data_IF_300847617154
#
_entry.id   IF_300847617154
#
_cell.length_a   1.000
_cell.length_b   1.000
_cell.length_c   1.000
_cell.angle_alpha   90.00
_cell.angle_beta   90.00
_cell.angle_gamma   90.00
#
_symmetry.space_group_name_H-M   'P 1'
#
loop_
_entity.id
_entity.type
_entity.pdbx_description
1 polymer ?
#
# COMPACT_ATOMS: atom_id res chain seq x y z
N UNK A 1 11.06 3.41 -16.33
CA UNK A 1 11.96 3.51 -16.87
C UNK A 1 11.85 4.53 -18.19
N UNK A 2 10.35 4.56 -18.88
CA UNK A 2 10.29 5.42 -19.56
C UNK A 2 9.96 6.65 -19.11
N UNK A 3 9.53 7.44 -18.25
CA UNK A 3 9.73 8.27 -17.71
C UNK A 3 11.65 8.85 -16.90
N UNK A 4 12.27 7.89 -17.27
CA UNK A 4 13.87 8.09 -17.09
C UNK A 4 14.03 8.60 -15.65
N UNK A 5 12.86 8.29 -14.58
CA UNK A 5 12.75 8.84 -13.01
C UNK A 5 11.76 8.34 -12.21
N UNK A 6 11.86 7.85 -11.25
CA UNK A 6 10.93 6.94 -10.13
C UNK A 6 11.47 6.34 -9.28
N UNK A 7 10.64 5.78 -8.55
CA UNK A 7 11.12 4.81 -7.61
C UNK A 7 10.57 3.52 -8.09
N UNK A 8 11.01 2.46 -8.27
CA UNK A 8 10.41 1.11 -8.76
C UNK A 8 10.95 -0.02 -7.54
N UNK A 9 11.55 0.36 -6.67
CA UNK A 9 11.68 -0.89 -5.32
C UNK A 9 10.92 -1.11 -4.81
N UNK A 10 10.64 0.09 -3.92
CA UNK A 10 9.16 -0.30 -2.98
C UNK A 10 8.13 -1.21 -3.84
N UNK A 11 7.61 -0.93 -5.11
CA UNK A 11 6.97 -1.00 -5.87
C UNK A 11 6.84 -2.68 -6.20
N UNK A 12 7.89 -3.07 -6.42
CA UNK A 12 8.34 -4.66 -6.66
C UNK A 12 8.47 -5.03 -5.51
N UNK A 13 9.03 -4.72 -4.07
CA UNK A 13 9.47 -5.18 -3.38
C UNK A 13 8.01 -5.42 -2.20
N UNK A 14 7.04 -4.50 -2.79
CA UNK A 14 5.18 -4.81 -2.17
C UNK A 14 4.44 -5.48 -2.91
N UNK A 15 4.85 -6.06 -3.97
CA UNK A 15 4.06 -6.70 -4.70
C UNK A 15 3.13 -7.39 -4.62
N UNK A 16 3.84 -8.76 -4.06
CA UNK A 16 3.00 -9.49 -3.80
C UNK A 16 2.12 -9.46 -2.18
N UNK A 17 2.13 -8.62 -1.45
CA UNK A 17 1.18 -8.29 -0.60
C UNK A 17 0.53 -6.90 -1.01
N UNK A 18 0.71 -6.69 -2.20
CA UNK A 18 -0.24 -5.87 -2.87
C UNK A 18 -1.47 -6.28 -3.25
N UNK A 19 -1.14 -7.82 -4.32
CA UNK A 19 -1.64 -8.69 -4.94
C UNK A 19 -2.68 -9.36 -3.92
N UNK A 20 -2.26 -9.87 -2.71
CA UNK A 20 -3.29 -10.52 -1.91
C UNK A 20 -3.99 -9.42 -1.02
N UNK A 21 -3.96 -8.10 -0.57
CA UNK A 21 -4.97 -7.21 -0.42
C UNK A 21 -5.89 -7.08 -0.94
N UNK A 22 -5.53 -6.66 -2.58
CA UNK A 22 -6.30 -6.23 -3.44
C UNK A 22 -7.73 -6.99 -3.92
N UNK A 23 -7.07 -8.41 -4.08
CA UNK A 23 -7.72 -8.95 -4.39
C UNK A 23 -8.39 -10.05 -3.64
N UNK A 24 -7.95 -10.59 -2.49
CA UNK A 24 -8.29 -11.32 -1.27
C UNK A 24 -9.71 -10.79 -0.20
N UNK A 25 -9.13 -9.53 -0.20
CA UNK A 25 -9.34 -8.58 1.38
C UNK A 25 -10.12 -7.31 0.92
N UNK A 26 -9.43 -6.49 0.17
CA UNK A 26 -9.71 -5.06 0.04
C UNK A 26 -11.23 -4.64 -0.47
N UNK A 27 -12.23 -4.43 0.10
CA UNK A 27 -13.70 -3.92 0.04
C UNK A 27 -13.50 -2.76 -0.96
N UNK A 28 -13.97 -2.77 -2.16
CA UNK A 28 -14.04 -1.52 -3.15
C UNK A 28 -14.81 -2.36 -3.81
N UNK A 29 -14.89 -0.79 -5.00
CA UNK A 29 -15.80 -1.32 -6.00
C UNK A 29 -14.95 -0.13 -7.20
N UNK A 30 -14.53 -0.49 -8.20
CA UNK A 30 -14.03 0.28 -8.93
C UNK A 30 -15.04 1.34 -9.93
N UNK A 31 -16.02 0.82 -10.10
CA UNK A 31 -17.01 1.58 -11.08
C UNK A 31 -17.79 2.42 -10.03
N UNK A 32 -17.44 2.55 -8.57
CA UNK A 32 -18.07 3.42 -7.81
C UNK A 32 -16.84 4.04 -6.28
N UNK A 33 -15.85 4.70 -7.05
CA UNK A 33 -15.03 4.94 -6.25
C UNK A 33 -15.73 5.78 -4.92
N UNK A 34 -16.94 6.35 -4.68
CA UNK A 34 -17.48 7.08 -4.11
C UNK A 34 -18.29 6.20 -3.10
N UNK A 35 -18.20 4.97 -3.28
CA UNK A 35 -18.73 4.43 -2.10
C UNK A 35 -18.47 4.50 -0.64
N UNK A 36 -19.82 4.80 -0.36
CA UNK A 36 -19.31 5.55 1.08
C UNK A 36 -18.34 4.83 2.49
N UNK A 37 -18.83 3.54 2.43
CA UNK A 37 -19.14 2.34 2.98
C UNK A 37 -17.75 1.38 2.55
N UNK A 38 -16.88 1.85 1.22
CA UNK A 38 -15.67 1.01 0.79
C UNK A 38 -14.25 1.17 1.69
N UNK A 39 -13.84 0.39 1.73
CA UNK A 39 -12.33 0.31 2.44
C UNK A 39 -11.44 1.32 2.06
N UNK A 40 -10.52 2.06 2.73
CA UNK A 40 -9.77 3.05 2.56
C UNK A 40 -8.63 2.45 2.08
N UNK A 41 -7.53 2.85 1.25
CA UNK A 41 -6.03 2.53 1.00
C UNK A 41 -5.27 3.53 0.83
N UNK A 42 -4.27 3.71 1.74
CA UNK A 42 -3.40 4.97 1.69
C UNK A 42 -1.94 4.27 1.44
N UNK A 43 -1.35 4.74 0.34
CA UNK A 43 -0.19 5.08 0.32
C UNK A 43 0.98 5.41 1.04
N UNK A 44 1.30 5.54 2.33
CA UNK A 44 2.05 5.78 3.44
C UNK A 44 3.71 6.45 2.55
N UNK A 45 4.01 5.31 1.99
CA UNK A 45 5.28 5.49 1.73
C UNK A 45 5.26 5.76 0.15
N UNK A 46 4.54 6.98 -0.31
CA UNK A 46 4.36 7.48 -1.65
C UNK A 46 5.03 7.35 -2.54
N UNK A 47 6.84 7.67 -2.42
CA UNK A 47 7.48 7.32 -3.92
C UNK A 47 7.21 6.29 -4.07
N UNK A 48 6.48 5.00 -3.65
CA UNK A 48 6.23 4.00 -4.65
C UNK A 48 4.56 4.26 -5.28
N UNK A 49 4.59 5.18 -5.60
CA UNK A 49 3.66 5.98 -6.31
C UNK A 49 3.02 4.80 -7.91
N UNK A 50 3.74 4.34 -8.30
CA UNK A 50 3.20 3.41 -9.61
C UNK A 50 2.77 2.31 -8.86
N UNK A 51 2.93 1.47 -7.95
CA UNK A 51 2.27 0.45 -7.29
C UNK A 51 0.80 0.76 -7.25
N UNK A 52 0.35 2.07 -6.67
CA UNK A 52 -1.07 2.14 -6.28
C UNK A 52 -1.75 2.58 -8.16
N UNK A 53 -0.98 3.29 -8.84
CA UNK A 53 -1.53 3.61 -10.12
C UNK A 53 -1.75 1.95 -11.03
N UNK A 54 -0.83 0.82 -10.57
CA UNK A 54 -0.99 -0.32 -11.11
C UNK A 54 -2.07 -0.90 -10.81
N UNK A 55 -2.62 -0.57 -9.73
CA UNK A 55 -3.38 -1.51 -8.89
C UNK A 55 -4.53 -0.94 -8.99
N UNK A 56 -4.36 0.67 -8.96
CA UNK A 56 -5.92 0.83 -9.46
C UNK A 56 -6.22 0.85 -10.68
N UNK A 57 -5.54 0.99 -11.98
CA UNK A 57 -5.60 0.37 -13.51
C UNK A 57 -5.98 -1.06 -13.08
N UNK A 58 -5.19 -1.82 -13.16
CA UNK A 58 -5.66 -3.63 -12.71
C UNK A 58 -6.96 -3.89 -12.42
N UNK A 59 -7.74 -3.24 -11.30
CA UNK A 59 -8.71 -3.92 -10.44
C UNK A 59 -9.86 -3.05 -10.99
N UNK A 60 -9.45 -1.97 -12.18
CA UNK A 60 -10.54 -1.48 -13.39
C UNK A 60 -11.30 0.03 -12.96
N UNK A 61 -10.38 0.64 -12.02
CA UNK A 61 -10.55 2.01 -11.49
C UNK A 61 -10.13 2.91 -12.75
N UNK A 62 -11.21 4.38 -13.28
CA UNK A 62 -10.91 5.08 -13.91
C UNK A 62 -9.31 5.53 -14.02
N UNK A 63 -8.57 4.24 -14.60
CA UNK A 63 -6.98 4.88 -14.73
C UNK A 63 -6.56 4.19 -15.98
N UNK A 64 -6.52 5.04 -16.83
CA UNK A 64 -5.93 4.06 -18.33
C UNK A 64 -4.16 3.80 -18.25
N UNK A 65 -4.27 3.39 -19.52
CA UNK A 65 -2.81 2.89 -19.21
C UNK A 65 -2.10 3.57 -19.98
N UNK A 66 -2.64 4.73 -20.58
CA UNK A 66 -2.13 5.86 -21.26
C UNK A 66 -1.70 6.74 -20.28
N UNK A 67 -2.34 6.70 -19.05
CA UNK A 67 -2.19 7.74 -18.09
C UNK A 67 -0.77 6.94 -17.38
N UNK A 68 -0.87 6.42 -17.02
CA UNK A 68 0.32 5.36 -16.45
C UNK A 68 1.84 5.13 -17.28
N UNK A 69 1.61 5.35 -18.92
CA UNK A 69 2.28 5.43 -19.93
C UNK A 69 3.34 6.76 -19.71
N UNK A 70 2.29 8.44 -18.78
CA UNK A 70 2.64 9.20 -19.08
C UNK A 70 3.17 9.74 -17.44
N UNK A 71 3.66 8.97 -17.11
CA UNK A 71 3.95 9.26 -15.46
C UNK A 71 5.18 10.52 -15.39
N UNK A 72 4.79 10.72 -14.54
CA UNK A 72 5.62 11.96 -14.03
C UNK A 72 5.37 13.30 -15.29
N UNK A 73 4.50 13.29 -15.90
CA UNK A 73 4.67 14.15 -16.97
C UNK A 73 3.91 15.20 -16.66
N UNK A 74 4.09 16.60 -17.10
CA UNK A 74 3.35 17.88 -16.53
C UNK A 74 1.39 17.33 -16.92
N UNK A 75 1.03 17.84 -16.04
CA UNK A 75 -0.71 18.04 -16.15
C UNK A 75 -1.00 16.34 -16.45
N UNK A 76 -0.51 15.78 -15.77
CA UNK A 76 -0.92 14.12 -15.91
C UNK A 76 -1.16 13.73 -14.49
N UNK A 77 -2.65 13.04 -14.37
CA UNK A 77 -2.84 12.06 -12.76
C UNK A 77 -1.79 11.70 -12.40
N UNK A 78 -1.05 10.55 -12.78
CA UNK A 78 0.28 9.87 -12.64
C UNK A 78 1.47 10.87 -12.22
N UNK A 79 1.40 11.43 -11.11
CA UNK A 79 2.35 12.39 -10.25
C UNK A 79 3.52 11.23 -9.36
N UNK A 80 4.50 12.57 -9.72
CA UNK A 80 5.42 11.34 -9.26
C UNK A 80 5.36 10.38 -7.47
N UNK A 81 4.69 11.51 -6.55
CA UNK A 81 4.03 10.85 -5.77
C UNK A 81 2.40 10.73 -6.07
N UNK A 82 1.38 10.44 -5.03
CA UNK A 82 0.15 10.38 -5.30
C UNK A 82 -0.54 11.88 -5.08
N UNK A 83 -1.15 12.08 -5.81
CA UNK A 83 -2.27 13.73 -5.40
C UNK A 83 -3.63 13.03 -5.34
N UNK A 84 -4.60 13.95 -4.23
CA UNK A 84 -5.40 13.14 -3.95
C UNK A 84 -6.91 13.47 -5.11
N UNK A 85 -7.11 12.13 -5.77
CA UNK A 85 -7.80 12.22 -6.48
C UNK A 85 -8.86 10.91 -6.48
N UNK A 86 -10.29 11.42 -5.38
CA UNK A 86 -11.07 9.99 -5.05
C UNK A 86 -11.71 9.42 -6.80
N UNK A 87 -12.18 9.95 -7.12
CA UNK A 87 -12.85 9.79 -8.51
C UNK A 87 -12.31 8.36 -9.25
N UNK A 88 -10.61 8.64 -9.22
CA UNK A 88 -10.01 7.52 -9.80
C UNK A 88 -9.64 6.52 -8.66
N UNK A 89 -9.62 6.71 -7.25
CA UNK A 89 -9.56 5.92 -5.92
C UNK A 89 -8.27 6.35 -5.21
N UNK A 90 -7.88 7.29 -5.46
CA UNK A 90 -6.42 8.01 -4.56
C UNK A 90 -7.34 8.99 -3.57
N UNK A 91 -6.64 8.67 -2.43
CA UNK A 91 -7.67 9.13 -1.08
C UNK A 91 -7.06 10.25 -0.44
N UNK A 92 -5.47 10.51 -0.41
CA UNK A 92 -5.13 11.56 0.27
C UNK A 92 -3.46 11.57 -1.07
N UNK A 93 -3.09 12.87 -1.11
CA UNK A 93 -1.46 13.52 -1.61
C UNK A 93 -0.71 12.68 -0.11
N UNK A 94 0.40 11.94 -0.58
CA UNK A 94 1.74 11.34 -0.14
C UNK A 94 2.57 11.78 -0.64
N UNK A 95 3.84 11.64 0.04
CA UNK A 95 5.28 12.21 -0.35
C UNK A 95 6.05 12.48 0.44
N UNK A 96 5.69 13.36 1.31
CA UNK A 96 6.41 13.65 2.33
C UNK A 96 5.76 12.67 3.68
N UNK A 97 6.97 11.88 3.85
CA UNK A 97 6.96 10.64 5.21
C UNK A 97 6.38 11.03 5.95
N UNK A 98 5.54 10.22 6.93
CA UNK A 98 4.79 10.18 7.76
C UNK A 98 3.44 10.99 7.67
N UNK A 99 3.09 11.86 6.62
CA UNK A 99 1.93 12.16 6.23
C UNK A 99 0.69 11.24 6.06
N UNK A 100 1.03 10.00 5.39
CA UNK A 100 -0.14 9.39 4.75
C UNK A 100 -0.25 8.59 5.95
N UNK A 101 0.52 8.11 6.76
CA UNK A 101 0.10 7.47 7.95
C UNK A 101 -0.99 8.27 8.78
N UNK A 102 -0.62 9.66 9.20
CA UNK A 102 -1.31 10.09 9.95
C UNK A 102 -2.89 10.42 9.12
N UNK A 103 -2.63 10.54 7.83
CA UNK A 103 -3.85 10.87 7.01
C UNK A 103 -5.22 9.63 7.49
N UNK A 104 -4.20 8.09 7.04
CA UNK A 104 -5.01 7.28 7.40
C UNK A 104 -5.74 6.77 9.30
N UNK A 105 -5.05 7.38 10.10
CA UNK A 105 -5.29 7.31 11.33
C UNK A 105 -6.38 8.23 11.36
N UNK A 106 -6.36 9.36 10.83
CA UNK A 106 -7.89 10.26 10.74
C UNK A 106 -9.04 9.73 9.82
N UNK A 107 -8.60 8.97 8.90
CA UNK A 107 -9.77 8.46 8.12
C UNK A 107 -10.35 7.07 8.91
N UNK A 108 -9.70 6.27 9.46
CA UNK A 108 -9.86 5.60 10.94
C UNK A 108 -10.72 6.14 12.18
N UNK A 109 -10.54 7.03 12.37
CA UNK A 109 -11.02 8.24 13.63
C UNK A 109 -12.40 8.37 13.16
N UNK A 110 -12.39 8.71 11.84
CA UNK A 110 -13.63 9.26 11.28
C UNK A 110 -14.71 7.76 10.83
N UNK A 111 -14.54 6.97 10.78
CA UNK A 111 -15.60 5.59 10.83
C UNK A 111 -15.61 5.07 11.70
N UNK A 112 -14.85 5.01 12.96
CA UNK A 112 -15.45 4.85 14.34
C UNK A 112 -16.27 5.77 14.62
N UNK A 113 -16.09 7.07 14.43
CA UNK A 113 -17.16 8.37 14.44
C UNK A 113 -18.16 8.68 13.79
N UNK A 114 -18.65 7.31 12.70
CA UNK A 114 -19.24 7.68 11.75
C UNK A 114 -20.59 6.49 12.39
N UNK A 115 -19.98 5.79 12.45
CA UNK A 115 -20.22 4.01 12.99
C UNK A 115 -20.98 4.40 14.10
N UNK A 116 -20.12 4.96 15.53
CA UNK A 116 -20.82 5.06 16.33
C UNK A 116 -22.32 6.43 16.91
N UNK A 117 -22.18 7.11 15.22
CA UNK A 117 -23.32 7.92 14.96
C UNK A 117 -24.53 7.71 13.99
N UNK A 118 -24.11 6.96 13.41
CA UNK A 118 -25.36 6.23 12.48
C UNK A 118 -25.60 4.86 12.17
N UNK A 119 -25.00 3.66 13.25
CA UNK A 119 -24.81 2.75 12.85
C UNK A 119 -26.13 2.28 14.48
N UNK A 120 -26.92 1.33 13.70
CA UNK A 120 -28.13 0.83 14.88
C UNK A 120 -27.88 -0.54 14.76
N UNK A 121 -28.35 -1.14 16.10
CA UNK A 121 -28.66 -2.74 16.13
C UNK A 121 -28.52 -3.73 15.02
N UNK A 122 -29.36 -3.72 14.15
CA UNK A 122 -29.89 -4.42 12.77
C UNK A 122 -29.05 -3.53 11.32
N UNK A 123 -28.45 -2.81 11.47
CA UNK A 123 -27.80 -1.88 10.36
C UNK A 123 -26.60 -1.22 10.70
N UNK A 124 -25.57 -1.89 10.21
CA UNK A 124 -24.39 -1.44 9.94
C UNK A 124 -23.96 -0.65 8.56
N UNK A 125 -24.35 0.74 8.60
CA UNK A 125 -24.18 1.40 7.44
C UNK A 125 -22.44 2.08 7.22
N UNK A 126 -21.80 2.16 8.15
CA UNK A 126 -20.54 2.41 8.30
C UNK A 126 -19.44 0.58 9.09
N UNK A 127 -18.97 -0.02 8.10
CA UNK A 127 -18.01 -0.69 8.93
C UNK A 127 -16.74 -0.89 7.58
N UNK A 128 -16.18 -0.19 7.28
CA UNK A 128 -14.98 -0.09 6.30
C UNK A 128 -13.57 0.00 7.20
N UNK A 129 -12.52 -0.05 6.70
CA UNK A 129 -11.37 -0.83 6.96
C UNK A 129 -10.72 0.30 6.62
N UNK A 130 -9.50 0.71 7.18
CA UNK A 130 -8.25 1.54 6.58
C UNK A 130 -7.70 0.89 6.23
N UNK A 131 -6.34 0.71 5.30
CA UNK A 131 -5.28 0.19 5.43
C UNK A 131 -4.23 1.47 4.61
N UNK A 132 -3.24 0.62 4.92
CA UNK A 132 -1.89 1.85 4.96
C UNK A 132 -0.72 0.60 4.71
N UNK A 133 -0.05 1.00 3.60
CA UNK A 133 1.55 0.37 3.48
C UNK A 133 2.14 1.85 3.88
N UNK A 134 3.41 1.29 4.64
CA UNK A 134 4.18 2.43 5.07
C UNK A 134 5.59 1.92 4.90
N UNK A 135 6.55 2.50 4.92
CA UNK A 135 8.38 1.96 5.03
C UNK A 135 8.55 2.77 5.91
N UNK A 136 10.49 2.06 6.46
CA UNK A 136 11.19 2.77 7.51
C UNK A 136 11.15 4.46 7.26
N UNK A 137 11.38 5.12 6.61
CA UNK A 137 11.19 6.50 6.53
C UNK A 137 10.10 7.32 6.88
N UNK A 138 8.69 6.37 7.01
CA UNK A 138 7.95 6.89 7.18
C UNK A 138 7.38 6.83 8.94
N UNK A 139 8.01 5.58 9.42
CA UNK A 139 8.10 5.96 10.39
C UNK A 139 9.12 6.15 11.93
N UNK A 140 10.07 6.52 10.77
CA UNK A 140 11.00 7.83 11.40
C UNK A 140 10.38 8.91 11.80
N UNK A 141 9.67 9.56 10.89
CA UNK A 141 9.11 11.05 10.97
C UNK A 141 8.37 11.15 12.36
N UNK A 142 8.78 12.30 13.25
CA UNK A 142 7.98 12.70 14.28
C UNK A 142 6.31 12.41 14.16
N UNK A 143 5.90 12.72 13.96
CA UNK A 143 4.56 12.79 13.27
C UNK A 143 3.84 11.25 13.85
N UNK A 144 4.57 10.17 12.96
CA UNK A 144 4.07 9.06 13.13
C UNK A 144 4.31 8.78 14.44
N UNK A 145 5.09 9.03 15.77
CA UNK A 145 5.28 8.76 16.67
C UNK A 145 3.71 9.09 17.31
N UNK A 146 3.70 10.34 17.21
CA UNK A 146 2.49 11.11 17.99
C UNK A 146 1.05 10.27 17.23
N UNK A 147 1.26 10.25 16.09
CA UNK A 147 -0.50 9.81 15.50
C UNK A 147 -0.44 8.08 15.96
N UNK A 148 0.78 7.24 15.62
CA UNK A 148 0.35 6.35 16.07
C UNK A 148 0.38 5.29 17.65
N UNK A 149 0.68 6.48 18.24
CA UNK A 149 0.40 6.97 20.22
C UNK A 149 -1.02 6.94 20.09
N UNK A 150 -1.56 7.86 19.20
CA UNK A 150 -3.37 8.49 19.69
C UNK A 150 -3.71 6.95 18.98
N UNK A 151 -4.27 6.88 18.01
CA UNK A 151 -4.26 5.67 17.34
C UNK A 151 -4.41 4.23 18.01
N UNK A 152 -3.73 4.10 18.55
CA UNK A 152 -3.20 2.91 19.95
C UNK A 152 -4.48 3.47 20.69
N UNK A 153 -4.16 4.57 21.35
CA UNK A 153 -4.97 5.22 22.88
C UNK A 153 -6.69 5.16 22.44
N UNK A 154 -6.75 5.45 21.05
CA UNK A 154 -8.29 5.66 20.71
C UNK A 154 -8.88 4.26 20.47
N UNK A 155 -7.93 3.17 20.02
CA UNK A 155 -8.92 1.51 19.95
C UNK A 155 -8.98 1.35 18.52
N UNK A 156 -8.37 2.14 17.79
CA UNK A 156 -8.79 2.09 16.37
C UNK A 156 -8.84 0.97 15.38
N UNK A 157 -9.32 -0.17 16.08
CA UNK A 157 -9.03 -1.32 15.70
C UNK A 157 -9.38 -1.83 13.73
N UNK A 158 -10.00 -1.04 12.89
CA UNK A 158 -10.33 -1.11 11.91
C UNK A 158 -8.87 -0.61 11.22
N UNK A 159 -7.99 -0.12 11.81
CA UNK A 159 -6.56 0.89 11.13
C UNK A 159 -5.72 -0.24 10.91
N UNK A 160 -5.31 -0.75 9.64
CA UNK A 160 -4.06 -2.00 9.39
C UNK A 160 -3.13 -1.50 8.82
N UNK A 161 -1.98 -1.46 9.31
CA UNK A 161 -1.09 -0.95 8.78
C UNK A 161 0.30 -1.93 8.13
N UNK A 162 0.45 -2.19 7.49
CA UNK A 162 1.27 -2.77 6.61
C UNK A 162 2.97 -2.37 6.18
N UNK A 163 3.69 -2.31 7.12
CA UNK A 163 5.35 -2.27 6.94
C UNK A 163 6.07 -3.18 5.54
N UNK A 164 6.88 -1.81 5.42
CA UNK A 164 7.46 -2.65 3.93
C UNK A 164 8.63 -2.68 4.89
N UNK A 165 9.15 -3.74 5.47
CA UNK A 165 10.57 -4.00 6.30
C UNK A 165 11.82 -4.38 5.82
N UNK A 166 12.01 -3.20 4.70
CA UNK A 166 12.71 -4.07 3.81
C UNK A 166 14.73 -3.17 4.44
N UNK A 167 14.72 -2.72 5.39
CA UNK A 167 15.45 -2.04 6.06
C UNK A 167 16.53 -0.98 4.71
N UNK A 168 15.81 -0.37 3.75
CA UNK A 168 17.04 0.23 3.09
C UNK A 168 16.03 1.56 2.89
N UNK A 169 16.91 2.70 2.86
CA UNK A 169 16.46 3.98 2.66
C UNK A 169 17.13 4.38 1.22
N UNK A 170 16.76 6.12 0.74
CA UNK A 170 17.41 6.08 -0.51
C UNK A 170 19.12 6.56 -0.38
N UNK A 171 19.96 6.07 0.86
CA UNK A 171 20.69 7.18 0.64
C UNK A 171 22.07 5.43 1.28
N UNK A 172 20.54 4.22 1.43
CA UNK A 172 21.42 3.05 1.93
C UNK A 172 20.86 2.25 2.90
N UNK A 173 21.53 1.50 3.55
CA UNK A 173 20.89 0.74 4.79
C UNK A 173 20.78 1.37 5.83
N UNK A 174 19.79 1.25 6.77
CA UNK A 174 19.59 2.38 7.74
C UNK A 174 20.28 1.29 9.30
N UNK A 175 20.86 -0.01 9.30
CA UNK A 175 21.84 -0.14 10.18
C UNK A 175 22.54 1.33 10.96
N UNK A 176 22.81 1.71 12.35
CA UNK A 176 23.46 2.63 12.48
C UNK A 176 22.98 4.08 12.44
N UNK A 177 22.11 4.04 12.12
CA UNK A 177 21.03 5.57 12.00
C UNK A 177 20.13 5.36 12.55
N UNK A 178 18.94 3.87 11.94
CA UNK A 178 17.72 4.25 12.92
C UNK A 178 17.93 2.72 13.53
N UNK A 179 17.71 2.27 14.51
CA UNK A 179 17.83 1.41 15.77
C UNK A 179 16.33 1.44 16.36
N UNK A 180 15.35 1.65 16.43
CA UNK A 180 14.41 1.56 16.95
C UNK A 180 14.04 0.16 16.57
N UNK A 181 13.59 -0.56 18.22
CA UNK A 181 12.61 -1.51 17.65
C UNK A 181 11.22 -1.41 17.36
N UNK A 182 11.12 -1.28 15.94
CA UNK A 182 9.21 -0.88 15.74
C UNK A 182 8.44 -1.64 16.47
N UNK A 183 8.84 -2.78 16.18
CA UNK A 183 7.63 -4.03 17.09
C UNK A 183 7.83 -3.80 18.21
N UNK A 184 8.49 -3.52 19.47
CA UNK A 184 8.07 -3.17 20.77
C UNK A 184 7.61 -1.70 20.57
N UNK A 185 8.02 -0.76 20.17
CA UNK A 185 7.40 0.85 20.35
C UNK A 185 6.31 0.83 19.32
N UNK A 186 5.47 -0.09 18.85
CA UNK A 186 3.94 -0.16 18.33
C UNK A 186 3.52 -1.36 19.22
N UNK A 187 3.98 -1.91 19.73
CA UNK A 187 3.24 -2.35 21.24
C UNK A 187 2.95 -1.88 22.64
N UNK A 188 4.03 -0.68 22.78
CA UNK A 188 3.75 0.58 23.81
C UNK A 188 2.94 1.37 23.43
N UNK A 189 2.63 1.60 22.05
CA UNK A 189 1.10 2.55 21.76
C UNK A 189 -0.01 1.50 22.10
N UNK A 190 0.00 0.22 22.56
CA UNK A 190 -0.98 -0.65 22.31
C UNK A 190 -1.98 -1.00 20.90
N UNK A 191 -1.10 -1.06 20.32
CA UNK A 191 -1.04 -2.14 18.81
C UNK A 191 -0.91 -3.66 18.95
N UNK A 192 -1.84 -4.15 18.17
CA UNK A 192 -1.51 -5.47 17.66
C UNK A 192 0.04 -5.40 16.95
N UNK A 193 0.48 -6.63 17.09
CA UNK A 193 2.04 -6.45 16.38
C UNK A 193 2.19 -7.99 15.61
N UNK A 194 1.99 -8.33 13.96
CA UNK A 194 1.82 -9.41 13.28
C UNK A 194 3.20 -9.28 13.20
N UNK A 195 4.47 -9.70 13.52
CA UNK A 195 6.33 -9.54 13.38
C UNK A 195 6.32 -11.12 12.38
N UNK A 196 7.44 -10.19 11.24
CA UNK A 196 8.19 -11.41 10.78
C UNK A 196 7.26 -12.22 9.62
N UNK A 197 6.25 -11.19 9.19
CA UNK A 197 5.86 -12.12 7.84
C UNK A 197 6.66 -11.78 6.72
N UNK A 198 6.67 -13.32 6.43
CA UNK A 198 7.39 -12.83 4.63
C UNK A 198 7.03 -12.42 3.74
N UNK A 199 6.79 -11.27 3.26
CA UNK A 199 6.44 -10.53 2.26
C UNK A 199 6.22 -11.10 1.02
N UNK A 200 6.84 -12.21 0.61
CA UNK A 200 6.92 -13.06 -1.04
C UNK A 200 6.40 -14.27 -0.36
N UNK A 201 5.81 -14.52 0.42
CA UNK A 201 4.70 -15.61 1.08
C UNK A 201 2.95 -15.07 1.02
N UNK A 202 2.50 -15.86 -0.09
CA UNK A 202 0.80 -14.92 -0.15
C UNK A 202 0.14 -15.61 0.65
N UNK A 203 0.69 -17.32 1.53
CA UNK A 203 -0.24 -17.49 2.41
C UNK A 203 0.23 -17.33 3.93
N UNK A 204 1.26 -16.98 4.05
CA UNK A 204 1.91 -16.03 5.14
C UNK A 204 1.41 -14.61 5.64
N UNK A 205 1.32 -13.94 4.17
CA UNK A 205 0.58 -12.87 3.90
C UNK A 205 -0.91 -12.66 4.59
N UNK A 206 -1.82 -13.58 3.88
CA UNK A 206 -3.07 -13.70 3.66
C UNK A 206 -3.34 -14.47 5.33
N UNK A 207 -2.67 -15.06 5.86
CA UNK A 207 -3.05 -15.59 7.10
C UNK A 207 -2.85 -14.51 8.11
N UNK A 208 -1.68 -13.50 7.95
CA UNK A 208 -1.93 -12.42 9.03
C UNK A 208 -2.56 -11.25 8.70
N UNK A 209 -2.97 -11.08 7.47
CA UNK A 209 -4.52 -10.03 6.92
C UNK A 209 -5.09 -10.76 7.99
N UNK A 210 -5.76 -11.89 7.60
CA UNK A 210 -6.58 -12.81 8.66
C UNK A 210 -6.57 -12.56 9.98
N UNK A 211 -5.22 -12.73 10.95
CA UNK A 211 -5.34 -12.41 11.95
C UNK A 211 -5.92 -10.82 12.62
N UNK A 212 -4.98 -10.06 11.83
CA UNK A 212 -5.42 -8.29 11.57
C UNK A 212 -7.14 -8.09 11.59
N UNK A 213 -7.57 -8.73 10.82
CA UNK A 213 -8.74 -8.43 10.56
C UNK A 213 -10.13 -8.92 11.69
N UNK A 214 -9.57 -9.94 12.16
CA UNK A 214 -10.14 -10.59 13.50
C UNK A 214 -9.73 -9.50 15.10
N UNK A 215 -8.91 -8.84 15.10
CA UNK A 215 -8.91 -7.99 15.95
C UNK A 215 -9.12 -6.27 15.75
N UNK A 216 -10.57 -6.21 16.29
CA UNK A 216 -11.47 -4.95 16.21
C UNK A 216 -11.20 -4.31 17.63
N UNK A 217 -10.62 -4.48 17.92
CA UNK A 217 -10.16 -3.19 19.76
C UNK A 217 -9.12 -3.07 19.61
N UNK A 218 -7.90 -3.25 18.77
CA UNK A 218 -6.68 -2.29 18.27
C UNK A 218 -6.51 -2.20 17.01
N UNK A 219 -5.69 -1.50 16.90
CA UNK A 219 -5.26 -0.82 15.65
C UNK A 219 -4.07 -2.34 15.41
N UNK A 220 -3.70 -2.60 13.89
CA UNK A 220 -2.65 -3.52 13.94
C UNK A 220 -1.51 -2.60 13.16
N UNK A 221 -0.68 -3.21 13.29
CA UNK A 221 0.84 -3.59 12.41
C UNK A 221 1.46 -5.14 12.19
N UNK A 222 1.40 -5.40 10.48
CA UNK A 222 1.65 -6.14 10.07
C UNK A 222 3.28 -5.86 9.57
N UNK A 223 4.03 -6.14 10.25
CA UNK A 223 6.07 -6.23 9.83
C UNK A 223 6.12 -7.06 8.75
N UNK A 224 6.66 -6.98 7.50
CA UNK A 224 6.57 -7.52 6.34
C UNK A 224 8.08 -7.65 6.14
N UNK A 225 8.58 -8.77 6.11
CA UNK A 225 9.61 -8.96 5.54
C UNK A 225 9.93 -8.99 4.04
N UNK A 226 10.38 -7.97 3.58
CA UNK A 226 10.50 -7.48 1.82
C UNK A 226 11.80 -7.28 1.66
N UNK A 227 12.27 -7.95 0.39
CA UNK A 227 13.14 -7.34 -0.34
C UNK A 227 12.97 -6.01 -1.57
N UNK A 228 13.67 -4.76 -1.52
CA UNK A 228 13.38 -3.95 -2.29
C UNK A 228 13.80 -4.12 -3.30
N UNK A 229 13.70 -3.74 -4.52
CA UNK A 229 13.79 -4.44 -5.86
C UNK A 229 13.80 -5.63 -6.41
N UNK A 230 12.56 -6.55 -5.63
CA UNK A 230 11.93 -7.79 -6.05
C UNK A 230 12.57 -8.26 -6.94
N UNK A 231 13.17 -9.61 -7.70
CA UNK A 231 13.21 -9.68 -9.07
C UNK A 231 14.38 -9.07 -9.70
N UNK A 232 14.98 -8.01 -9.53
CA UNK A 232 16.07 -7.65 -10.06
C UNK A 232 17.60 -8.16 -9.65
N UNK A 233 18.19 -8.59 -10.69
CA UNK A 233 19.29 -9.76 -10.38
C UNK A 233 20.51 -8.98 -9.67
N UNK A 234 20.50 -7.74 -10.03
CA UNK A 234 21.79 -7.15 -9.91
C UNK A 234 21.51 -5.82 -8.74
N UNK A 235 20.01 -5.77 -8.61
CA UNK A 235 20.14 -4.36 -7.40
C UNK A 235 18.87 -4.86 -6.72
N UNK A 236 18.31 -5.92 -6.82
CA UNK A 236 17.72 -5.78 -5.57
C UNK A 236 18.24 -5.68 -3.88
N UNK A 237 17.66 -5.23 -2.82
CA UNK A 237 18.45 -5.16 -1.48
C UNK A 237 19.02 -4.01 -1.39
N UNK A 238 19.09 -3.01 -2.60
CA UNK A 238 19.96 -2.01 -2.49
C UNK A 238 19.36 -0.84 -2.90
N UNK A 239 19.96 0.34 -2.38
CA UNK A 239 19.57 1.78 -2.60
C UNK A 239 19.58 2.50 -3.96
N UNK A 240 20.05 1.42 -4.70
CA UNK A 240 20.48 1.69 -6.15
C UNK A 240 18.86 1.13 -7.20
N UNK A 241 17.58 0.71 -6.35
CA UNK A 241 16.51 0.21 -7.24
C UNK A 241 15.39 1.45 -6.21
N UNK A 242 16.10 2.23 -4.87
CA UNK A 242 15.19 2.84 -4.13
C UNK A 242 14.60 3.96 -5.45
N UNK A 243 15.30 4.78 -5.67
CA UNK A 243 14.71 6.22 -6.29
C UNK A 243 15.63 6.70 -7.46
N UNK A 244 15.65 5.50 -8.77
CA UNK A 244 16.14 5.52 -9.57
C UNK A 244 15.67 4.53 -10.43
N UNK A 245 15.60 4.58 -12.11
CA UNK A 245 15.47 3.89 -12.71
C UNK A 245 16.17 2.82 -12.96
N UNK A 246 15.82 1.39 -13.24
CA UNK A 246 16.84 0.12 -13.51
C UNK A 246 17.44 0.08 -14.45
N UNK A 247 17.19 1.07 -15.56
CA UNK A 247 18.15 0.57 -16.61
C UNK A 247 17.45 -0.37 -17.85
N UNK A 248 17.74 -0.32 -19.00
CA UNK A 248 17.29 -0.92 -20.36
C UNK A 248 17.71 -2.93 -19.84
N UNK A 249 18.92 -2.15 -19.44
CA UNK A 249 19.62 -3.97 -19.40
C UNK A 249 19.45 -4.85 -17.79
N UNK A 250 18.90 -4.03 -16.93
CA UNK A 250 18.79 -4.23 -15.35
C UNK A 250 17.11 -4.93 -16.26
N UNK A 251 16.12 -4.27 -16.30
CA UNK A 251 14.73 -4.63 -16.69
C UNK A 251 14.76 -5.88 -17.35
N UNK A 252 15.93 -6.02 -18.69
CA UNK A 252 15.54 -6.89 -19.32
C UNK A 252 15.97 -8.30 -18.30
N UNK A 253 16.94 -8.26 -18.14
CA UNK A 253 17.38 -9.58 -16.68
C UNK A 253 16.27 -9.43 -15.73
N UNK A 254 15.94 -8.73 -15.29
CA UNK A 254 14.63 -8.60 -14.28
C UNK A 254 13.53 -9.61 -15.17
N UNK A 255 12.77 -9.45 -16.45
CA UNK A 255 12.07 -9.91 -16.79
C UNK A 255 12.63 -11.27 -17.15
N UNK A 256 13.63 -11.53 -17.65
CA UNK A 256 14.45 -13.13 -18.07
C UNK A 256 14.26 -13.53 -16.01
N UNK A 257 14.27 -12.96 -15.20
CA UNK A 257 14.30 -13.48 -14.09
C UNK A 257 13.08 -13.93 -14.06
N UNK A 258 12.17 -12.96 -13.67
CA UNK A 258 10.27 -13.37 -13.39
C UNK A 258 9.81 -14.11 -14.19
N UNK A 259 10.62 -14.28 -15.03
CA UNK A 259 9.87 -15.31 -16.83
C UNK A 259 8.76 -14.62 -16.98
N UNK A 260 8.82 -13.04 -17.57
CA UNK A 260 8.19 -12.19 -18.17
C UNK A 260 8.60 -11.72 -19.68
N UNK A 261 7.64 -12.25 -20.38
CA UNK A 261 7.92 -12.02 -21.57
C UNK A 261 7.39 -11.26 -22.63
N UNK A 262 6.47 -10.31 -22.13
CA UNK A 262 5.25 -9.86 -22.74
C UNK A 262 6.00 -8.09 -22.88
N UNK A 263 5.47 -7.92 -24.08
CA UNK A 263 5.91 -5.83 -24.05
C UNK A 263 5.55 -5.17 -23.20
N UNK A 264 6.70 -4.33 -23.13
CA UNK A 264 6.38 -2.61 -22.12
C UNK A 264 4.80 -2.44 -22.05
N UNK A 265 3.93 -2.30 -20.94
CA UNK A 265 2.53 -1.97 -21.01
C UNK A 265 1.81 -2.76 -21.41
N UNK A 266 1.93 -3.73 -21.47
CA UNK A 266 1.37 -5.12 -21.80
C UNK A 266 0.99 -6.22 -20.67
N UNK A 267 -0.72 -6.32 -20.80
CA UNK A 267 -0.88 -6.82 -19.77
C UNK A 267 -1.77 -8.07 -20.52
N UNK A 268 -1.64 -9.25 -20.22
CA UNK A 268 -2.46 -10.96 -20.44
C UNK A 268 -3.39 -10.58 -20.49
N UNK A 269 -4.40 -10.89 -21.23
CA UNK A 269 -5.69 -10.70 -21.25
C UNK A 269 -5.96 -11.70 -19.70
N UNK A 270 -5.59 -12.80 -19.62
CA UNK A 270 -6.18 -13.81 -18.30
C UNK A 270 -5.68 -13.16 -16.90
N UNK A 271 -4.59 -12.69 -17.00
CA UNK A 271 -3.80 -11.95 -15.49
C UNK A 271 -4.71 -10.46 -15.47
N UNK A 272 -5.37 -9.92 -16.53
CA UNK A 272 -6.09 -8.49 -16.78
C UNK A 272 -7.45 -8.91 -15.93
N UNK A 273 -7.98 -10.47 -16.34
CA UNK A 273 -9.51 -10.73 -15.88
C UNK A 273 -8.90 -11.41 -14.74
N UNK A 274 -8.16 -11.74 -13.94
CA UNK A 274 -7.85 -12.03 -12.75
C UNK A 274 -7.87 -10.87 -11.53
N UNK A 275 -7.76 -9.83 -12.41
CA UNK A 275 -7.14 -8.85 -11.69
C UNK A 275 -8.67 -7.90 -11.29
N UNK A 276 -9.39 -7.94 -12.56
CA UNK A 276 -10.73 -6.92 -12.21
C UNK A 276 -11.37 -7.65 -11.23
N UNK A 277 -11.22 -6.65 -10.35
CA UNK A 277 -12.48 -5.67 -9.16
C UNK A 277 -13.79 -5.48 -9.43
N UNK A 278 -14.34 -5.24 -10.78
CA UNK A 278 -15.73 -5.17 -11.01
C UNK A 278 -16.92 -5.26 -10.57
N UNK A 279 -16.83 -6.61 -10.86
CA UNK A 279 -17.93 -7.69 -10.48
C UNK A 279 -17.89 -7.60 -8.99
N UNK A 280 -16.75 -8.30 -8.41
CA UNK A 280 -16.70 -8.68 -6.74
C UNK A 280 -17.10 -7.02 -6.19
N UNK A 281 -16.59 -6.25 -6.57
CA UNK A 281 -17.32 -4.70 -6.09
C UNK A 281 -18.64 -4.65 -6.17
N UNK A 282 -19.05 -4.79 -7.29
CA UNK A 282 -20.56 -4.38 -7.52
C UNK A 282 -21.63 -5.42 -6.67
N UNK A 283 -20.80 -6.67 -6.02
CA UNK A 283 -21.70 -7.49 -4.82
C UNK A 283 -21.21 -6.76 -3.54
N UNK A 284 -19.93 -6.56 -3.48
CA UNK A 284 -19.68 -6.21 -1.81
C UNK A 284 -20.13 -4.65 -1.61
N UNK A 285 -21.03 -3.68 -2.34
CA UNK A 285 -21.42 -2.72 -2.33
C UNK A 285 -23.04 -2.88 -2.21
N UNK A 286 -23.35 -3.65 -2.47
CA UNK A 286 -25.18 -4.03 -2.36
C UNK A 286 -25.75 -4.92 -0.87
#
# INVERSE_FOLDING_TARGET
QKANSGHPGMPMGMADIAEVLWNDFMRHNPKNPEWADRDRFVLSNGHGSMLLYSLLHLTGYPLSIEQIKNFRQFNQVTAGHPEREPDIGIETTTGPLGQGITNAIGMAMAEKILAAAFNKPDYEIVNHRTWVFTGDGCLMEGISHEACSLAGTWNLGKLICIYDDNGISIDGEIDGWFTDDTTARFKSYGWQVIDKVDGHDADAISSAIDEAIKNTNNPTLICCKTQIGFGSPNKAGTASSHGAPLGEDEIKKTKDNLDWEHEAFEIPHDIREMWDGTKKGKKLEK
#
